data_IF_773522599350
#
_entry.id   IF_773522599350
#
_cell.length_a   1.000
_cell.length_b   1.000
_cell.length_c   1.000
_cell.angle_alpha   90.00
_cell.angle_beta   90.00
_cell.angle_gamma   90.00
#
_symmetry.space_group_name_H-M   'P 1'
#
loop_
_entity.id
_entity.type
_entity.pdbx_description
1 polymer ?
#
# COMPACT_ATOMS: atom_id res chain seq x y z
N UNK A 1 41.82 -14.19 21.10
CA UNK A 1 40.87 -13.72 20.07
C UNK A 1 40.27 -14.12 18.78
N UNK A 2 40.83 -15.38 18.45
CA UNK A 2 40.53 -16.01 17.10
C UNK A 2 39.44 -16.91 17.31
N UNK A 3 38.84 -17.35 18.69
CA UNK A 3 37.49 -17.69 18.69
C UNK A 3 36.69 -17.13 18.35
N UNK A 4 36.59 -15.78 18.28
CA UNK A 4 35.06 -15.10 18.09
C UNK A 4 35.03 -14.49 16.86
N UNK A 5 36.18 -14.15 15.65
CA UNK A 5 35.63 -14.27 14.86
C UNK A 5 35.29 -15.63 13.89
N UNK A 6 35.50 -16.81 13.99
CA UNK A 6 35.29 -18.40 13.62
C UNK A 6 33.25 -18.13 14.03
N UNK A 7 33.07 -17.91 15.43
CA UNK A 7 31.53 -17.70 15.41
C UNK A 7 30.87 -16.39 14.61
N UNK A 8 31.24 -15.46 14.44
CA UNK A 8 30.54 -14.62 13.63
C UNK A 8 30.55 -14.90 12.13
N UNK A 9 31.84 -15.28 11.61
CA UNK A 9 31.86 -16.23 10.06
C UNK A 9 30.13 -17.28 10.22
N UNK A 10 30.42 -18.07 11.36
CA UNK A 10 29.79 -19.22 10.93
C UNK A 10 28.31 -18.62 11.25
N UNK A 11 27.79 -17.28 12.01
CA UNK A 11 26.42 -17.06 12.15
C UNK A 11 25.87 -16.24 10.81
N UNK A 12 26.69 -15.60 9.99
CA UNK A 12 26.76 -15.06 8.81
C UNK A 12 26.34 -15.90 7.85
N UNK A 13 27.31 -16.90 7.73
CA UNK A 13 26.45 -17.93 6.41
C UNK A 13 25.64 -19.00 6.89
N UNK A 14 24.84 -18.74 8.30
CA UNK A 14 23.74 -19.32 8.26
C UNK A 14 22.33 -18.48 7.67
N UNK A 15 22.17 -17.08 8.28
CA UNK A 15 21.58 -16.17 7.27
C UNK A 15 21.38 -16.31 6.03
N UNK A 16 22.56 -16.33 5.57
CA UNK A 16 22.44 -16.70 3.83
C UNK A 16 21.51 -18.02 3.28
N UNK A 17 21.59 -18.80 4.61
CA UNK A 17 21.12 -20.52 3.66
C UNK A 17 20.13 -20.38 4.25
N UNK A 18 19.10 -19.07 4.63
CA UNK A 18 17.29 -19.06 4.93
C UNK A 18 16.90 -19.25 3.44
N UNK A 19 16.19 -20.05 2.89
CA UNK A 19 15.48 -19.64 1.64
C UNK A 19 13.90 -19.15 2.65
N UNK A 20 14.17 -17.88 1.85
CA UNK A 20 12.88 -16.79 1.94
C UNK A 20 11.79 -17.49 1.01
N UNK A 21 10.89 -17.72 2.26
CA UNK A 21 9.65 -18.37 1.21
C UNK A 21 9.33 -17.02 0.80
N UNK A 22 9.04 -17.07 -0.39
CA UNK A 22 7.71 -15.76 -1.15
C UNK A 22 6.54 -16.47 -1.84
N UNK A 23 5.87 -16.64 -0.87
CA UNK A 23 4.03 -16.72 -1.60
C UNK A 23 3.79 -16.25 -2.06
N UNK A 24 3.46 -16.63 -4.04
CA UNK A 24 2.90 -14.94 -4.25
C UNK A 24 1.48 -15.78 -4.68
N UNK A 25 0.61 -14.99 -3.80
CA UNK A 25 -1.12 -15.46 -3.62
C UNK A 25 -1.21 -14.41 -4.84
N UNK A 26 -1.96 -15.06 -5.92
CA UNK A 26 -2.96 -13.85 -6.60
C UNK A 26 -4.04 -13.38 -6.20
N UNK A 27 -3.56 -11.73 -6.37
CA UNK A 27 -4.36 -10.93 -5.64
C UNK A 27 -5.47 -10.68 -6.49
N UNK A 28 -6.84 -10.53 -5.08
CA UNK A 28 -8.03 -11.10 -5.64
C UNK A 28 -8.23 -9.05 -6.89
N UNK A 29 -8.97 -9.39 -7.87
CA UNK A 29 -9.17 -8.06 -9.06
C UNK A 29 -9.67 -7.41 -7.38
N UNK A 30 -9.46 -6.08 -7.57
CA UNK A 30 -10.21 -4.76 -7.09
C UNK A 30 -11.41 -4.71 -6.79
N UNK A 31 -12.34 -5.35 -7.55
CA UNK A 31 -13.62 -5.20 -7.98
C UNK A 31 -13.97 -3.85 -8.24
N UNK A 32 -12.80 -2.97 -8.75
CA UNK A 32 -12.81 -1.63 -8.64
C UNK A 32 -13.47 -1.59 -10.55
N UNK A 33 -14.93 -0.80 -11.12
CA UNK A 33 -15.44 -1.17 -12.44
C UNK A 33 -15.44 0.53 -13.03
N UNK A 34 -15.24 1.21 -11.85
CA UNK A 34 -14.97 2.65 -12.33
C UNK A 34 -14.01 3.63 -12.00
N UNK A 35 -13.19 4.28 -13.26
CA UNK A 35 -11.78 4.67 -12.79
C UNK A 35 -12.11 6.57 -12.71
N UNK A 36 -11.68 7.07 -12.10
CA UNK A 36 -11.42 8.80 -11.87
C UNK A 36 -10.58 9.37 -12.77
N UNK A 37 -10.56 10.72 -13.00
CA UNK A 37 -9.18 11.59 -13.26
C UNK A 37 -9.06 12.34 -12.25
N UNK A 38 -8.22 13.24 -12.49
CA UNK A 38 -7.46 13.88 -11.31
C UNK A 38 -8.12 14.83 -10.47
N UNK A 39 -9.48 14.99 -10.93
CA UNK A 39 -10.21 15.58 -10.18
C UNK A 39 -11.14 15.08 -10.04
N UNK A 40 -11.60 14.18 -10.08
CA UNK A 40 -12.21 12.73 -8.97
C UNK A 40 -13.54 12.55 -10.36
N UNK A 41 -13.68 13.39 -11.33
CA UNK A 41 -14.46 12.89 -12.09
C UNK A 41 -14.32 11.48 -12.71
N UNK A 42 -15.54 10.48 -12.54
CA UNK A 42 -15.95 9.55 -12.99
C UNK A 42 -15.35 9.44 -14.46
N UNK A 43 -14.34 8.89 -14.97
CA UNK A 43 -14.40 8.35 -16.33
C UNK A 43 -14.42 7.24 -16.94
N UNK A 44 -14.30 6.94 -18.50
CA UNK A 44 -14.42 5.62 -18.46
C UNK A 44 -13.32 5.06 -17.90
N UNK A 45 -12.85 3.97 -17.58
CA UNK A 45 -11.65 3.29 -17.48
C UNK A 45 -10.97 3.01 -18.81
N UNK A 46 -10.10 3.59 -19.05
CA UNK A 46 -8.65 3.26 -19.99
C UNK A 46 -9.30 2.08 -20.46
N UNK A 47 -9.20 1.42 -21.55
CA UNK A 47 -9.83 0.18 -22.05
C UNK A 47 -8.44 -0.72 -21.50
N UNK A 48 -9.04 -1.84 -20.51
CA UNK A 48 -7.97 -2.14 -19.92
C UNK A 48 -7.14 -3.00 -20.91
N UNK A 49 -5.79 -3.39 -20.59
CA UNK A 49 -4.89 -4.03 -21.52
C UNK A 49 -5.73 -5.35 -21.64
N UNK A 50 -6.52 -5.73 -22.70
CA UNK A 50 -7.15 -6.68 -22.63
C UNK A 50 -5.82 -7.97 -23.39
N UNK A 51 -6.07 -9.17 -22.35
CA UNK A 51 -4.83 -10.14 -22.51
C UNK A 51 -4.55 -10.94 -23.85
N UNK A 52 -5.95 -10.02 -25.01
CA UNK A 52 -5.74 -10.75 -26.07
C UNK A 52 -5.03 -9.93 -27.25
N UNK A 53 -4.65 -8.68 -27.17
CA UNK A 53 -4.77 -7.66 -27.93
C UNK A 53 -3.98 -6.64 -27.41
N UNK A 54 -3.24 -6.62 -25.73
CA UNK A 54 -2.38 -5.99 -25.14
C UNK A 54 -2.67 -4.42 -25.33
N UNK A 55 -1.48 -4.08 -24.23
CA UNK A 55 -1.71 -2.21 -23.65
C UNK A 55 -1.24 -1.15 -24.90
N UNK A 56 -1.83 -0.15 -24.56
CA UNK A 56 -1.35 1.28 -25.30
C UNK A 56 -0.31 1.42 -24.56
N UNK A 57 0.93 1.39 -25.41
CA UNK A 57 1.76 1.95 -25.25
C UNK A 57 2.54 2.96 -24.98
N UNK A 58 3.01 3.41 -23.50
CA UNK A 58 3.46 4.94 -23.11
C UNK A 58 5.22 4.90 -23.54
N UNK A 59 5.39 5.50 -24.32
CA UNK A 59 6.69 6.37 -24.79
C UNK A 59 7.47 7.61 -23.69
N UNK A 60 8.84 7.36 -22.99
CA UNK A 60 9.50 8.52 -22.52
C UNK A 60 9.94 9.23 -23.43
N UNK A 61 10.14 10.38 -24.08
CA UNK A 61 10.62 11.07 -24.61
C UNK A 61 12.10 11.89 -24.02
N UNK A 62 13.36 11.18 -25.23
CA UNK A 62 14.35 11.16 -24.08
C UNK A 62 15.14 13.09 -24.07
N UNK A 63 14.27 14.06 -24.93
CA UNK A 63 14.41 15.31 -24.81
C UNK A 63 13.74 16.02 -23.47
N UNK A 64 12.16 15.61 -22.87
CA UNK A 64 11.59 15.97 -22.42
C UNK A 64 11.61 15.33 -21.28
N UNK A 65 11.62 14.09 -21.13
CA UNK A 65 11.37 13.37 -20.09
C UNK A 65 9.73 13.18 -19.82
N UNK A 66 9.00 13.41 -21.30
CA UNK A 66 7.15 13.57 -21.08
C UNK A 66 7.08 12.33 -22.14
N UNK A 67 5.93 11.27 -21.28
CA UNK A 67 5.32 10.27 -21.71
C UNK A 67 4.19 10.83 -22.52
N UNK A 68 4.77 9.81 -23.74
CA UNK A 68 3.68 9.65 -25.30
C UNK A 68 2.90 8.66 -25.32
N UNK A 69 2.05 8.57 -25.62
CA UNK A 69 1.38 7.56 -26.63
C UNK A 69 0.31 7.46 -27.69
N UNK A 70 0.45 8.57 -28.63
CA UNK A 70 0.16 9.02 -29.65
C UNK A 70 1.52 9.38 -30.81
N UNK A 71 1.58 8.75 -31.99
CA UNK A 71 2.21 9.06 -33.02
C UNK A 71 1.87 9.67 -34.34
N UNK A 72 2.89 10.70 -35.09
CA UNK A 72 1.71 11.04 -36.46
C UNK A 72 3.47 10.51 -37.19
N UNK A 73 2.68 10.14 -38.65
CA UNK A 73 3.20 9.87 -39.68
C UNK A 73 4.08 11.19 -40.15
N UNK A 74 4.32 10.79 -41.60
CA UNK A 74 5.23 12.13 -42.87
C UNK A 74 3.69 12.63 -42.94
N UNK A 75 2.46 12.04 -43.35
CA UNK A 75 1.51 12.89 -43.68
C UNK A 75 0.39 13.98 -42.35
N UNK A 76 0.98 13.35 -41.51
CA UNK A 76 0.43 14.20 -40.03
C UNK A 76 -1.01 13.19 -39.60
N UNK A 77 -1.18 11.76 -39.90
CA UNK A 77 -1.58 10.70 -39.66
C UNK A 77 -1.31 10.19 -38.11
N UNK A 78 -2.40 10.42 -37.48
CA UNK A 78 -2.27 9.85 -35.87
C UNK A 78 -2.44 8.43 -35.98
N UNK A 79 -1.15 7.70 -35.09
CA UNK A 79 -1.88 6.40 -34.83
C UNK A 79 -1.29 6.12 -33.33
N UNK A 80 -0.93 4.91 -32.56
CA UNK A 80 -0.80 4.33 -31.21
C UNK A 80 0.05 3.21 -31.75
N UNK A 81 0.76 2.70 -30.87
CA UNK A 81 1.40 1.30 -30.33
C UNK A 81 0.31 0.31 -29.47
N UNK A 82 0.23 -0.65 -29.70
CA UNK A 82 -0.32 -1.90 -28.49
C UNK A 82 0.34 -2.68 -28.53
N UNK A 83 0.71 -3.56 -27.53
CA UNK A 83 1.25 -4.85 -26.84
C UNK A 83 1.99 -4.89 -26.13
N UNK A 84 2.52 -5.95 -25.73
CA UNK A 84 3.19 -6.78 -23.98
C UNK A 84 4.38 -6.47 -23.67
N UNK A 85 4.78 -5.92 -22.36
CA UNK A 85 6.48 -5.52 -22.66
C UNK A 85 6.57 -6.65 -22.18
N UNK A 86 6.43 -7.32 -21.57
CA UNK A 86 6.44 -8.77 -20.75
C UNK A 86 5.45 -9.80 -20.65
N UNK A 87 5.20 -11.66 -21.29
CA UNK A 87 4.92 -12.06 -21.53
C UNK A 87 4.71 -13.66 -21.00
N UNK A 88 4.67 -14.36 -20.08
CA UNK A 88 4.63 -15.83 -19.67
C UNK A 88 4.30 -16.84 -20.02
N UNK A 89 4.89 -17.68 -19.75
CA UNK A 89 3.67 -19.36 -19.99
C UNK A 89 3.02 -19.50 -19.14
N UNK A 90 2.07 -20.51 -19.36
CA UNK A 90 1.34 -21.05 -18.27
C UNK A 90 1.66 -21.35 -16.94
N UNK A 91 2.95 -21.74 -17.25
CA UNK A 91 4.13 -22.29 -15.84
C UNK A 91 4.52 -20.71 -15.13
N UNK A 92 4.24 -19.76 -15.61
CA UNK A 92 4.82 -18.52 -15.21
C UNK A 92 5.99 -18.37 -15.34
N UNK A 93 7.05 -18.88 -16.50
CA UNK A 93 8.22 -18.45 -17.13
C UNK A 93 8.42 -17.46 -17.95
N UNK A 94 8.87 -16.38 -18.15
CA UNK A 94 8.90 -15.66 -18.87
C UNK A 94 9.18 -15.98 -20.49
N UNK A 95 8.68 -15.10 -21.61
CA UNK A 95 8.67 -15.89 -22.63
C UNK A 95 8.34 -14.22 -23.36
N UNK A 96 8.91 -14.73 -25.15
CA UNK A 96 9.10 -13.34 -25.40
C UNK A 96 7.47 -13.02 -26.32
N UNK A 97 7.54 -11.95 -26.26
CA UNK A 97 5.98 -11.21 -26.37
C UNK A 97 5.68 -11.40 -28.11
N UNK A 98 4.56 -11.55 -28.37
CA UNK A 98 4.49 -11.15 -29.92
C UNK A 98 4.56 -9.48 -30.66
N UNK A 99 4.95 -9.41 -31.53
CA UNK A 99 4.81 -8.15 -31.96
C UNK A 99 4.20 -7.17 -31.76
N UNK A 100 4.19 -5.54 -31.76
CA UNK A 100 3.47 -4.79 -31.50
C UNK A 100 2.72 -4.83 -33.05
N UNK A 101 1.58 -4.29 -32.52
CA UNK A 101 0.42 -4.08 -33.21
C UNK A 101 0.13 -2.24 -33.54
N UNK A 102 -0.13 -1.55 -34.40
CA UNK A 102 -0.29 -0.28 -34.62
C UNK A 102 -1.85 -0.32 -35.16
N UNK A 103 -2.19 0.91 -33.96
CA UNK A 103 -4.10 1.69 -34.64
C UNK A 103 -4.42 2.22 -35.16
N UNK A 104 -4.98 3.35 -35.62
CA UNK A 104 -5.35 4.79 -36.47
C UNK A 104 -6.18 5.00 -35.04
N UNK A 105 -6.71 6.89 -35.15
CA UNK A 105 -7.36 7.03 -34.16
C UNK A 105 -8.34 6.71 -34.41
N UNK A 106 -8.92 6.10 -35.11
CA UNK A 106 -10.47 5.16 -35.00
C UNK A 106 -9.97 3.75 -34.26
N UNK A 107 -8.87 3.62 -33.75
CA UNK A 107 -8.88 2.47 -32.93
C UNK A 107 -9.00 0.82 -34.24
N UNK A 108 -8.82 1.29 -35.28
CA UNK A 108 -8.29 -0.51 -36.42
C UNK A 108 -7.26 -0.41 -36.59
N UNK A 109 -6.70 -1.85 -36.53
CA UNK A 109 -5.30 -1.99 -36.69
C UNK A 109 -5.32 -1.74 -38.07
N UNK A 110 -3.67 -0.80 -38.46
CA UNK A 110 -3.12 -0.73 -39.14
C UNK A 110 -1.54 -1.16 -39.41
N UNK A 111 -1.26 -1.26 -40.54
CA UNK A 111 0.37 -1.31 -40.74
C UNK A 111 1.26 -0.60 -40.07
N UNK A 112 1.78 -1.36 -39.01
CA UNK A 112 2.96 -0.27 -38.60
C UNK A 112 3.48 0.58 -39.28
N UNK A 113 4.09 1.52 -39.40
CA UNK A 113 4.64 2.74 -40.00
C UNK A 113 6.43 2.30 -40.03
N UNK A 114 7.36 2.74 -40.77
CA UNK A 114 8.48 2.11 -41.02
C UNK A 114 9.56 2.68 -41.29
N UNK A 115 8.97 4.38 -41.34
CA UNK A 115 9.59 5.66 -41.39
C UNK A 115 10.00 6.11 -39.82
N UNK A 116 9.99 7.62 -40.62
CA UNK A 116 10.07 8.68 -39.26
C UNK A 116 8.88 8.77 -38.54
N UNK A 117 8.46 9.08 -37.64
CA UNK A 117 7.33 9.37 -36.78
C UNK A 117 7.35 10.73 -36.20
N UNK A 118 6.48 11.29 -35.63
CA UNK A 118 6.47 13.10 -35.07
C UNK A 118 5.49 12.42 -33.87
N UNK A 119 5.97 13.37 -32.70
CA UNK A 119 5.14 13.65 -31.26
C UNK A 119 3.71 14.61 -31.90
N UNK A 120 3.99 15.25 -32.62
CA UNK A 120 2.19 16.35 -33.08
C UNK A 120 2.54 15.75 -34.95
N UNK A 121 1.27 16.25 -35.23
CA UNK A 121 0.88 16.36 -36.61
C UNK A 121 1.02 17.42 -37.47
N UNK A 122 1.79 18.09 -36.81
CA UNK A 122 2.44 19.17 -38.07
C UNK A 122 4.13 19.14 -37.72
N UNK A 123 4.45 18.13 -37.69
CA UNK A 123 5.98 17.98 -37.44
C UNK A 123 6.67 18.47 -36.64
N UNK A 124 6.50 17.57 -35.42
CA UNK A 124 7.36 18.28 -34.04
C UNK A 124 8.46 17.56 -34.28
N UNK A 125 9.30 16.72 -33.01
CA UNK A 125 10.16 16.27 -32.59
C UNK A 125 9.86 14.59 -33.43
N UNK A 126 11.26 14.48 -34.29
CA UNK A 126 10.91 13.17 -35.03
C UNK A 126 12.22 12.50 -34.54
N UNK A 127 11.17 11.21 -34.51
CA UNK A 127 11.56 9.71 -34.65
C UNK A 127 12.41 8.91 -35.53
N UNK A 128 13.67 8.79 -35.30
CA UNK A 128 14.79 8.41 -36.71
C UNK A 128 13.89 7.24 -37.44
N UNK A 129 13.48 6.46 -36.17
CA UNK A 129 12.91 5.28 -36.42
C UNK A 129 11.72 5.15 -35.57
N UNK A 130 10.43 5.00 -36.30
CA UNK A 130 9.43 4.78 -35.41
C UNK A 130 9.54 3.48 -34.36
N UNK A 131 9.46 4.03 -32.80
CA UNK A 131 10.43 2.75 -31.40
C UNK A 131 9.55 1.61 -31.85
N UNK A 132 10.90 0.27 -32.11
CA UNK A 132 10.80 -0.61 -32.70
C UNK A 132 10.73 -1.75 -31.85
N UNK A 133 10.96 -1.70 -30.27
CA UNK A 133 10.86 -1.95 -29.36
C UNK A 133 10.68 -1.96 -27.85
N UNK A 134 9.88 -3.01 -26.87
CA UNK A 134 9.57 -2.47 -25.21
C UNK A 134 10.87 -1.47 -24.70
N UNK A 135 11.94 -1.12 -24.99
CA UNK A 135 13.14 -1.04 -24.41
C UNK A 135 13.16 0.51 -23.97
N UNK A 136 12.16 1.40 -24.34
CA UNK A 136 12.16 3.05 -24.03
C UNK A 136 10.43 2.83 -23.04
N UNK A 137 10.06 2.21 -22.59
CA UNK A 137 8.71 2.54 -22.48
C UNK A 137 9.14 2.69 -20.95
N UNK A 138 8.38 3.59 -20.00
CA UNK A 138 8.50 3.99 -18.66
C UNK A 138 8.31 2.88 -17.82
N UNK A 139 8.69 3.03 -16.77
CA UNK A 139 8.86 1.94 -15.67
C UNK A 139 7.16 1.15 -15.61
N UNK A 140 6.27 1.77 -15.76
CA UNK A 140 4.84 1.10 -15.77
C UNK A 140 4.31 -0.27 -16.59
N UNK A 141 4.90 -1.49 -15.96
CA UNK A 141 4.37 -2.02 -16.51
C UNK A 141 2.87 -2.24 -15.79
N UNK A 142 2.28 -1.76 -15.31
CA UNK A 142 1.17 -1.68 -14.62
C UNK A 142 0.47 -0.10 -14.63
N UNK A 143 0.92 0.69 -15.68
CA UNK A 143 0.34 1.92 -15.47
C UNK A 143 -1.12 1.91 -15.34
N UNK A 144 -1.89 2.27 -14.86
CA UNK A 144 -3.43 2.56 -14.39
C UNK A 144 -3.99 1.54 -13.24
N UNK A 145 -3.42 0.98 -12.62
CA UNK A 145 -3.53 0.19 -11.70
C UNK A 145 -3.20 1.00 -10.32
N UNK A 146 -4.07 0.90 -9.07
CA UNK A 146 -4.12 1.53 -7.82
C UNK A 146 -2.54 2.05 -7.48
N UNK A 147 -1.94 0.99 -7.44
CA UNK A 147 -0.23 1.35 -7.27
C UNK A 147 0.22 2.46 -7.67
N UNK A 148 -0.12 2.73 -9.26
CA UNK A 148 0.70 3.95 -9.85
C UNK A 148 -0.02 5.16 -9.53
N UNK A 149 -0.92 5.67 -8.53
CA UNK A 149 -1.75 6.37 -8.48
C UNK A 149 -1.63 6.61 -6.65
N UNK A 150 -1.69 7.78 -6.00
CA UNK A 150 -1.55 8.58 -4.94
C UNK A 150 -3.14 8.31 -4.39
N UNK A 151 -3.75 7.12 -4.22
CA UNK A 151 -5.29 7.25 -3.70
C UNK A 151 -4.79 7.14 -2.41
N UNK A 152 -5.24 8.40 -1.86
CA UNK A 152 -6.14 8.54 -0.07
C UNK A 152 -4.54 8.44 0.40
N UNK A 153 -3.58 9.43 0.01
CA UNK A 153 -2.23 9.51 1.11
C UNK A 153 -2.81 9.54 2.64
N UNK A 154 -2.06 8.97 3.24
CA UNK A 154 -2.07 9.27 4.75
C UNK A 154 -2.11 10.86 5.25
N UNK A 155 -3.70 11.24 5.69
CA UNK A 155 -3.54 12.28 5.73
C UNK A 155 -3.61 12.44 7.66
N UNK A 156 -3.54 13.70 8.19
CA UNK A 156 -3.85 13.66 9.56
C UNK A 156 -3.61 14.83 10.13
N UNK A 157 -4.34 15.14 10.86
CA UNK A 157 -4.39 16.35 12.00
C UNK A 157 -4.54 15.82 13.33
N UNK A 158 -3.26 16.60 13.62
CA UNK A 158 -2.65 16.52 15.11
C UNK A 158 -4.28 17.18 16.46
N UNK A 159 -4.60 16.66 17.45
CA UNK A 159 -5.68 17.19 18.36
C UNK A 159 -5.30 17.07 20.07
N UNK A 160 -5.39 17.98 20.25
CA UNK A 160 -5.15 18.41 21.57
C UNK A 160 -5.93 17.91 22.38
N UNK A 161 -6.24 18.22 24.01
CA UNK A 161 -7.25 18.53 25.13
C UNK A 161 -8.63 18.81 24.22
N UNK A 162 -10.04 18.26 24.26
CA UNK A 162 -11.41 18.80 23.79
C UNK A 162 -11.00 18.54 22.34
N UNK A 163 -10.61 18.09 21.69
CA UNK A 163 -10.43 17.79 20.44
C UNK A 163 -10.17 18.95 19.10
N UNK A 164 -9.13 19.81 19.93
CA UNK A 164 -8.55 21.37 19.21
C UNK A 164 -7.76 21.12 18.52
N UNK A 165 -7.11 21.14 17.12
CA UNK A 165 -5.83 21.08 15.98
C UNK A 165 -4.49 22.08 17.23
N UNK A 166 -3.56 21.41 17.07
CA UNK A 166 -2.05 21.70 17.65
C UNK A 166 -1.43 20.97 17.45
N UNK A 167 -0.10 21.46 17.47
CA UNK A 167 1.21 21.14 16.80
C UNK A 167 2.40 20.52 17.65
N UNK A 168 2.10 20.87 19.19
CA UNK A 168 2.81 21.14 20.34
C UNK A 168 2.35 19.96 21.33
N UNK A 169 1.49 19.61 21.41
CA UNK A 169 0.76 18.64 23.07
C UNK A 169 -0.24 18.13 22.18
N UNK A 170 -0.46 17.07 21.46
CA UNK A 170 -1.29 16.36 20.62
C UNK A 170 -1.49 14.88 21.25
N UNK A 171 -2.93 14.66 21.83
CA UNK A 171 -3.28 13.57 22.99
C UNK A 171 -4.01 12.86 21.66
N UNK A 172 -4.72 13.01 20.76
CA UNK A 172 -5.19 12.50 19.82
C UNK A 172 -4.75 12.84 18.17
N UNK A 173 -4.85 11.94 17.32
CA UNK A 173 -4.77 12.15 15.78
C UNK A 173 -6.01 11.86 15.06
N UNK A 174 -6.81 12.59 14.32
CA UNK A 174 -7.64 12.42 13.35
C UNK A 174 -7.34 12.19 11.91
N UNK A 175 -7.33 11.17 11.56
CA UNK A 175 -7.36 10.49 9.71
C UNK A 175 -8.30 11.23 9.11
N UNK A 176 -7.94 12.34 8.10
CA UNK A 176 -8.78 12.58 7.40
C UNK A 176 -9.24 12.12 6.09
N UNK A 177 -9.00 10.91 6.14
CA UNK A 177 -9.47 9.98 5.14
C UNK A 177 -10.67 9.20 5.54
N UNK A 178 -10.55 8.56 6.34
CA UNK A 178 -11.90 7.75 7.65
C UNK A 178 -12.57 8.53 8.04
N UNK A 179 -12.10 9.76 8.90
CA UNK A 179 -13.18 10.76 9.60
C UNK A 179 -12.27 10.27 11.28
N UNK A 180 -11.60 9.00 11.25
CA UNK A 180 -11.12 8.38 12.95
C UNK A 180 -10.59 9.24 13.56
N UNK A 181 -10.58 9.04 14.78
CA UNK A 181 -9.67 9.51 15.39
C UNK A 181 -8.73 9.03 16.85
N UNK A 182 -7.88 8.74 16.52
CA UNK A 182 -6.97 7.80 17.32
C UNK A 182 -5.88 8.11 18.60
N UNK A 183 -6.16 7.49 19.67
CA UNK A 183 -5.70 7.55 21.15
C UNK A 183 -4.13 7.57 21.09
N UNK A 184 -3.76 8.62 21.22
CA UNK A 184 -2.02 8.32 21.26
C UNK A 184 -1.60 7.95 22.44
N UNK A 185 -0.04 7.22 21.81
CA UNK A 185 0.75 6.31 23.53
C UNK A 185 1.67 7.61 23.95
N UNK A 186 1.77 7.10 25.12
CA UNK A 186 2.78 7.89 25.72
C UNK A 186 3.65 7.05 26.56
N UNK A 187 4.87 7.86 25.77
CA UNK A 187 5.79 6.35 26.35
C UNK A 187 6.27 6.84 27.52
N UNK A 188 7.11 5.34 28.23
CA UNK A 188 7.40 5.06 29.41
C UNK A 188 6.82 3.68 29.85
N UNK A 189 7.49 3.30 31.46
CA UNK A 189 7.20 1.84 31.17
C UNK A 189 5.39 1.41 31.56
N UNK A 190 5.23 0.14 31.43
CA UNK A 190 3.69 -0.72 31.40
C UNK A 190 3.20 0.28 32.86
N UNK A 191 2.29 0.43 32.75
CA UNK A 191 0.84 0.98 33.99
C UNK A 191 -0.28 0.38 33.81
N UNK A 192 -0.98 -0.01 34.70
CA UNK A 192 -2.52 -0.38 34.61
C UNK A 192 -3.28 0.87 35.17
N UNK A 193 -2.23 1.70 35.64
CA UNK A 193 -3.84 3.28 35.81
C UNK A 193 -3.39 4.22 34.77
N UNK A 194 -2.29 4.12 33.48
CA UNK A 194 -1.98 4.85 32.55
C UNK A 194 -2.41 3.97 31.44
N UNK A 195 -3.95 3.61 30.61
CA UNK A 195 -3.77 2.36 29.66
C UNK A 195 -3.03 2.76 28.23
N UNK A 196 -2.64 4.50 28.14
CA UNK A 196 -2.50 4.85 26.86
C UNK A 196 -0.36 4.57 26.43
N UNK A 197 0.03 4.36 28.08
CA UNK A 197 1.19 3.69 27.56
C UNK A 197 1.14 2.88 26.44
N UNK A 198 2.72 2.89 25.78
CA UNK A 198 3.23 2.46 24.62
C UNK A 198 3.68 0.83 25.11
N UNK A 199 4.00 0.85 26.41
CA UNK A 199 4.69 -0.65 26.72
C UNK A 199 3.79 -1.25 27.52
N UNK A 200 2.68 -1.14 27.07
CA UNK A 200 1.33 -1.69 27.82
C UNK A 200 0.55 -3.03 26.37
N UNK A 201 1.02 -3.99 27.24
CA UNK A 201 0.03 -5.31 26.36
C UNK A 201 -0.92 -5.82 26.88
N UNK A 202 -2.16 -6.34 26.50
CA UNK A 202 -3.58 -6.52 27.09
C UNK A 202 -3.74 -8.15 26.30
N UNK A 203 -4.00 -9.08 27.14
CA UNK A 203 -4.73 -10.29 26.56
C UNK A 203 -6.14 -9.66 25.57
N UNK A 204 -6.76 -10.33 24.73
CA UNK A 204 -7.66 -9.86 23.78
C UNK A 204 -9.02 -9.93 24.68
N UNK A 205 -9.38 -10.54 25.66
CA UNK A 205 -10.45 -10.20 27.00
C UNK A 205 -9.94 -8.76 27.67
N UNK A 206 -8.67 -8.69 27.85
CA UNK A 206 -8.44 -7.34 28.88
C UNK A 206 -8.34 -6.18 27.72
N UNK A 207 -8.05 -6.23 27.05
CA UNK A 207 -8.20 -5.19 25.49
C UNK A 207 -9.58 -4.57 25.32
N UNK A 208 -10.63 -6.06 25.07
CA UNK A 208 -11.45 -4.99 24.89
C UNK A 208 -12.46 -5.16 26.18
N UNK A 209 -12.11 -5.37 27.33
CA UNK A 209 -12.53 -4.82 28.89
C UNK A 209 -12.13 -4.11 29.24
N UNK A 210 -11.02 -4.39 30.01
CA UNK A 210 -10.35 -3.51 31.08
C UNK A 210 -9.43 -2.07 30.22
N UNK A 211 -9.00 -2.17 28.76
CA UNK A 211 -8.42 -1.17 28.41
C UNK A 211 -8.95 0.03 28.08
N UNK A 212 -11.01 -0.78 27.30
CA UNK A 212 -11.34 0.29 26.44
C UNK A 212 -12.58 0.86 27.93
N UNK A 213 -12.50 0.24 29.23
CA UNK A 213 -13.24 0.74 30.47
C UNK A 213 -12.70 2.15 30.72
N UNK A 214 -11.13 1.71 31.06
CA UNK A 214 -9.93 2.83 31.69
C UNK A 214 -9.78 3.68 30.83
N UNK A 215 -10.32 3.94 29.26
CA UNK A 215 -9.39 4.38 28.54
C UNK A 215 -10.96 5.66 28.55
N UNK A 216 -12.21 5.12 28.24
CA UNK A 216 -13.51 5.57 28.53
C UNK A 216 -13.62 6.75 29.77
N UNK A 217 -13.03 6.10 30.95
CA UNK A 217 -13.38 6.16 32.41
C UNK A 217 -12.56 7.61 33.10
N UNK A 218 -11.35 7.65 32.05
CA UNK A 218 -10.41 9.08 32.03
C UNK A 218 -10.25 9.90 30.98
N UNK A 219 -11.53 9.67 29.79
CA UNK A 219 -12.67 10.86 29.24
C UNK A 219 -11.30 11.43 28.29
N UNK A 220 -10.10 10.87 27.59
CA UNK A 220 -9.29 10.98 26.93
C UNK A 220 -9.53 12.34 25.80
N UNK A 221 -9.12 13.57 26.05
CA UNK A 221 -9.97 14.56 25.03
C UNK A 221 -11.06 14.89 25.30
N UNK A 222 -11.46 14.51 26.51
CA UNK A 222 -13.25 14.88 26.73
C UNK A 222 -14.15 13.53 26.11
N UNK A 223 -13.54 13.19 25.25
CA UNK A 223 -14.44 11.54 25.00
C UNK A 223 -14.23 10.13 25.89
N UNK A 224 -15.53 9.85 25.84
CA UNK A 224 -15.97 8.35 26.41
C UNK A 224 -16.63 7.44 25.57
N UNK A 225 -16.25 7.54 24.44
CA UNK A 225 -16.89 6.55 23.61
C UNK A 225 -15.82 6.18 22.17
N UNK A 226 -14.62 5.77 23.02
CA UNK A 226 -13.09 4.85 22.64
C UNK A 226 -13.48 3.47 22.60
N UNK A 227 -13.17 3.08 21.42
CA UNK A 227 -13.58 1.56 20.99
C UNK A 227 -11.90 0.66 20.53
N UNK A 228 -11.49 -0.43 20.30
CA UNK A 228 -11.09 -0.85 19.64
C UNK A 228 -11.11 -0.88 18.29
N UNK A 229 -9.93 -0.72 17.32
CA UNK A 229 -10.30 -0.84 15.73
C UNK A 229 -10.48 -1.55 14.96
N UNK A 230 -11.24 -2.00 14.08
CA UNK A 230 -11.11 -3.18 13.69
C UNK A 230 -10.08 -3.58 13.26
N UNK A 231 -9.86 -4.77 12.47
CA UNK A 231 -8.62 -5.15 11.80
C UNK A 231 -8.40 -4.36 10.38
N UNK A 232 -9.62 -4.04 9.65
CA UNK A 232 -9.11 -3.05 8.49
C UNK A 232 -9.02 -1.30 8.85
N UNK A 233 -9.59 -0.93 9.64
CA UNK A 233 -8.89 -0.06 9.67
C UNK A 233 -7.49 0.43 10.89
N UNK A 234 -7.39 -0.55 11.45
CA UNK A 234 -5.71 -0.91 11.88
C UNK A 234 -4.82 -1.02 10.72
N UNK A 235 -5.07 -1.62 9.49
CA UNK A 235 -4.50 -2.09 8.33
C UNK A 235 -4.60 -0.86 7.49
N UNK A 236 -5.57 -0.19 7.48
CA UNK A 236 -5.48 1.57 7.11
C UNK A 236 -4.12 2.35 7.18
N UNK A 237 -4.20 2.49 8.58
CA UNK A 237 -2.69 3.73 9.25
C UNK A 237 -1.51 2.64 9.01
N UNK A 238 -1.17 1.64 8.22
CA UNK A 238 -0.14 1.10 8.19
C UNK A 238 0.96 1.81 7.20
N UNK A 239 1.97 1.97 7.30
CA UNK A 239 2.29 2.82 6.64
C UNK A 239 3.40 1.80 5.85
N UNK A 240 3.19 1.62 4.14
CA UNK A 240 4.04 0.39 4.06
C UNK A 240 5.24 0.46 3.21
N UNK A 241 6.15 1.68 2.99
CA UNK A 241 7.01 1.90 3.00
C UNK A 241 8.31 2.08 4.22
N UNK A 242 7.59 1.78 5.40
CA UNK A 242 8.14 1.99 6.70
C UNK A 242 8.33 0.48 7.17
N UNK A 243 9.17 -0.20 8.46
CA UNK A 243 9.15 -1.44 8.82
C UNK A 243 9.97 -1.24 10.46
N UNK A 244 9.50 -1.98 10.98
CA UNK A 244 10.16 -1.95 12.21
C UNK A 244 9.92 -0.30 13.49
N UNK A 245 8.70 0.62 13.47
CA UNK A 245 7.43 0.48 12.70
C UNK A 245 7.13 0.53 11.83
N UNK A 246 6.03 -0.14 10.98
CA UNK A 246 5.04 0.43 10.00
C UNK A 246 4.56 1.36 10.04
N UNK A 247 5.11 2.27 11.11
CA UNK A 247 3.87 3.66 10.94
C UNK A 247 4.63 4.75 11.31
N UNK A 248 4.37 5.89 10.85
CA UNK A 248 4.54 7.23 11.35
C UNK A 248 4.64 7.97 12.89
N UNK A 249 6.14 7.18 13.70
CA UNK A 249 6.38 7.25 14.57
C UNK A 249 7.17 8.77 15.31
N UNK A 250 7.77 9.22 14.02
CA UNK A 250 8.37 10.45 13.92
C UNK A 250 8.78 11.44 15.35
N UNK A 251 9.19 11.87 16.12
CA UNK A 251 8.99 11.68 17.64
C UNK A 251 8.78 13.78 17.79
N UNK A 252 8.62 14.42 16.13
CA UNK A 252 8.07 15.65 16.27
C UNK A 252 7.19 15.97 14.97
N UNK A 253 7.66 15.37 13.68
CA UNK A 253 7.32 15.24 12.36
C UNK A 253 5.91 14.19 12.05
N UNK A 254 6.43 13.02 13.23
CA UNK A 254 5.10 12.02 13.05
C UNK A 254 3.70 11.88 13.59
N UNK A 255 2.86 11.26 13.42
CA UNK A 255 1.59 11.80 13.91
C UNK A 255 1.47 10.84 14.96
N UNK A 256 1.65 9.43 15.15
CA UNK A 256 1.44 8.03 15.85
C UNK A 256 2.31 7.64 16.75
N UNK A 257 3.02 9.39 17.69
CA UNK A 257 4.26 9.08 18.69
C UNK A 257 3.80 7.62 19.10
N UNK A 258 5.45 7.03 19.75
CA UNK A 258 5.25 6.16 20.73
C UNK A 258 5.14 4.85 20.37
N UNK A 259 4.11 4.26 19.10
CA UNK A 259 3.62 3.36 18.38
C UNK A 259 5.06 2.23 18.51
N UNK A 260 4.81 1.13 19.72
CA UNK A 260 5.83 -0.16 19.28
C UNK A 260 5.96 -0.67 17.82
N UNK A 261 6.97 -1.50 17.58
CA UNK A 261 6.97 -2.41 16.62
C UNK A 261 6.48 -3.73 17.21
N UNK A 262 5.98 -4.90 16.68
CA UNK A 262 4.93 -5.72 16.99
C UNK A 262 3.52 -5.67 16.60
N UNK A 263 3.08 -6.75 17.64
CA UNK A 263 1.69 -6.64 17.26
C UNK A 263 0.26 -6.29 17.77
N UNK A 264 -0.30 -5.50 17.52
CA UNK A 264 -1.43 -4.81 17.86
C UNK A 264 -3.04 -5.46 17.57
N UNK A 265 -3.65 -6.01 18.74
CA UNK A 265 -5.16 -6.58 18.85
C UNK A 265 -5.70 -5.35 17.85
N UNK A 266 -6.64 -6.00 17.24
CA UNK A 266 -8.13 -5.41 16.32
C UNK A 266 -9.25 -6.04 17.30
N UNK A 267 -10.09 -4.97 17.14
CA UNK A 267 -11.53 -5.92 17.97
C UNK A 267 -12.14 -6.98 16.90
N UNK A 268 -11.82 -7.46 15.73
CA UNK A 268 -12.30 -8.46 14.95
C UNK A 268 -11.71 -9.55 15.10
N UNK A 269 -12.56 -10.64 16.14
CA UNK A 269 -12.27 -12.05 16.41
C UNK A 269 -12.56 -12.64 15.18
N UNK A 270 -12.25 -14.08 15.04
CA UNK A 270 -11.56 -14.97 14.21
C UNK A 270 -13.20 -15.65 14.44
N UNK A 271 -13.91 -16.40 13.40
CA UNK A 271 -15.32 -17.15 13.39
C UNK A 271 -14.75 -18.14 12.29
N UNK A 272 -15.40 -19.48 12.78
CA UNK A 272 -15.30 -20.51 11.40
C UNK A 272 -14.30 -21.78 12.12
N UNK A 273 -13.80 -22.83 10.77
CA UNK A 273 -13.03 -23.43 11.21
C UNK A 273 -11.91 -23.84 10.62
N UNK A 274 -10.95 -24.16 10.91
CA UNK A 274 -9.99 -24.56 9.88
C UNK A 274 -9.22 -25.63 10.11
N UNK A 275 -9.16 -26.36 8.81
CA UNK A 275 -8.78 -27.62 8.90
C UNK A 275 -9.07 -28.14 10.06
N UNK A 276 -10.19 -28.22 10.53
CA UNK A 276 -11.39 -28.88 11.93
C UNK A 276 -10.86 -27.96 12.79
N UNK A 277 -10.28 -27.45 13.23
CA UNK A 277 -9.86 -26.44 14.01
C UNK A 277 -10.66 -25.36 14.50
N UNK A 278 -11.74 -25.10 15.56
CA UNK A 278 -12.53 -24.07 15.91
C UNK A 278 -11.31 -22.93 16.24
N UNK A 279 -11.78 -21.66 15.53
CA UNK A 279 -10.75 -20.59 15.46
C UNK A 279 -11.92 -19.66 16.23
N UNK A 280 -12.63 -19.41 17.22
CA UNK A 280 -13.39 -19.51 17.89
C UNK A 280 -12.46 -18.78 19.18
N UNK A 281 -11.06 -19.24 19.24
CA UNK A 281 -10.54 -18.93 20.52
C UNK A 281 -9.38 -17.71 19.81
N UNK A 282 -9.25 -17.39 18.95
CA UNK A 282 -8.75 -16.72 18.19
C UNK A 282 -9.38 -15.09 17.92
N UNK A 283 -8.06 -13.89 17.40
CA UNK A 283 -8.45 -12.67 17.11
C UNK A 283 -7.40 -12.81 15.88
N UNK A 284 -8.04 -10.96 15.49
CA UNK A 284 -6.73 -10.55 14.55
C UNK A 284 -6.22 -10.01 15.15
N UNK A 285 -4.80 -9.37 14.60
CA UNK A 285 -4.08 -8.73 15.13
C UNK A 285 -3.24 -7.65 13.65
N UNK A 286 -3.00 -6.96 13.71
CA UNK A 286 -1.93 -6.46 12.74
C UNK A 286 -0.60 -6.12 13.56
N UNK A 287 0.39 -6.45 12.66
CA UNK A 287 2.16 -6.77 13.20
C UNK A 287 2.66 -4.87 12.69
N UNK A 288 3.20 -4.44 13.53
CA UNK A 288 3.48 -3.27 13.08
C UNK A 288 5.31 -3.08 12.76
N UNK A 289 5.58 -4.53 13.02
CA UNK A 289 6.86 -4.88 12.33
C UNK A 289 7.24 -4.36 10.43
N UNK A 290 6.11 -5.48 10.01
CA UNK A 290 6.27 -4.97 8.89
C UNK A 290 4.51 -4.71 7.98
N UNK A 291 3.57 -4.13 8.80
CA UNK A 291 2.44 -4.11 8.37
C UNK A 291 1.45 -4.97 8.09
N UNK A 292 2.01 -6.66 8.31
CA UNK A 292 1.16 -7.60 7.83
C UNK A 292 -0.44 -8.10 8.64
N UNK A 293 -1.17 -8.63 8.40
CA UNK A 293 -2.33 -8.89 9.25
C UNK A 293 -2.32 -10.13 9.29
N UNK A 294 -2.44 -10.62 10.89
CA UNK A 294 -2.24 -12.05 11.31
C UNK A 294 -3.80 -12.53 12.34
N UNK A 295 -3.34 -13.98 12.67
CA UNK A 295 -4.21 -14.72 14.05
C UNK A 295 -3.39 -14.66 14.80
N UNK A 296 -3.91 -14.46 16.32
CA UNK A 296 -3.04 -15.31 17.45
C UNK A 296 -4.18 -15.68 18.77
N UNK A 297 -3.71 -16.76 19.46
CA UNK A 297 -4.62 -17.21 20.77
C UNK A 297 -5.27 -15.88 21.04
N UNK A 298 -6.34 -15.83 21.58
CA UNK A 298 -6.95 -14.84 22.58
C UNK A 298 -6.46 -14.48 23.95
N UNK A 299 -5.54 -15.42 24.02
CA UNK A 299 -4.83 -15.75 25.51
C UNK A 299 -3.13 -14.77 25.28
N UNK A 300 -2.72 -14.62 24.09
CA UNK A 300 -1.53 -14.12 23.91
C UNK A 300 -1.78 -12.26 24.46
N UNK A 301 -0.68 -11.56 24.57
CA UNK A 301 -0.55 -9.84 25.15
C UNK A 301 -0.10 -9.53 24.02
N UNK A 302 -0.33 -8.76 23.16
CA UNK A 302 0.01 -7.63 22.50
C UNK A 302 -0.62 -6.56 22.92
N UNK A 303 0.08 -5.47 21.95
CA UNK A 303 -0.29 -3.92 22.28
C UNK A 303 -1.65 -3.55 21.72
N UNK A 304 -2.17 -2.40 22.06
CA UNK A 304 -3.22 -1.97 21.52
C UNK A 304 -3.58 -0.60 21.45
N UNK A 305 -4.11 -0.04 20.45
CA UNK A 305 -4.77 1.46 20.13
C UNK A 305 -5.95 1.64 20.21
N UNK A 306 -6.47 2.88 20.91
CA UNK A 306 -8.09 3.17 20.87
C UNK A 306 -8.30 3.92 19.65
N UNK A 307 -9.72 3.71 19.16
CA UNK A 307 -10.07 4.77 18.01
C UNK A 307 -11.80 5.29 18.28
N UNK A 308 -12.00 6.21 17.87
CA UNK A 308 -12.99 6.76 18.28
C UNK A 308 -13.75 7.77 16.81
N UNK A 309 -14.82 7.43 16.51
CA UNK A 309 -15.68 8.10 15.34
C UNK A 309 -15.75 9.24 15.79
N UNK A 310 -15.53 10.06 14.79
CA UNK A 310 -15.54 11.45 14.85
C UNK A 310 -17.02 12.06 15.70
#
# INVERSE_FOLDING_TARGET
METKKTMAAFFVMLMLAIPGFALAGAVPDTGQTTCYDDQGNTITCPTECDDVNGCLRTFIRPDTGKTISSFYDSDGVQFSYYGFRSCYNDDGTEKTCPEFECRNKSGDVIPCPTGKCYDKASGGVEFAVCPPSAESTGTDDFYGQDGNYEVNPPSYTKLGDGGVATDTDWIMVKDESSGLIWLMKEAGSASSSQPNRAANTYTFSDATGEFISLVNTLGFGGYSDWRLPTVKELAFIVHSDKSGPAIDIESKSGYFLNMQAGDYWSATSCTGTEDGTDLSTQAFYVNFDDGSVGRAEQTESKYVIAVRNP
#
